data_IF_996494193465
#
_entry.id   IF_996494193465
#
_cell.length_a   1.000
_cell.length_b   1.000
_cell.length_c   1.000
_cell.angle_alpha   90.00
_cell.angle_beta   90.00
_cell.angle_gamma   90.00
#
_symmetry.space_group_name_H-M   'P 1'
#
loop_
_entity.id
_entity.type
_entity.pdbx_description
1 polymer ?
#
# COMPACT_ATOMS: atom_id res chain seq x y z
N UNK A 1 6.02 -22.81 -0.63
CA UNK A 1 5.63 -21.94 -1.88
C UNK A 1 3.81 -22.01 -1.90
N UNK A 2 3.37 -20.64 -1.74
CA UNK A 2 1.14 -20.65 -1.25
C UNK A 2 1.24 -20.54 0.39
N UNK A 3 2.75 -19.43 1.01
CA UNK A 3 2.18 -18.58 2.51
C UNK A 3 0.88 -17.50 1.52
N UNK A 4 -0.16 -17.37 2.31
CA UNK A 4 -0.55 -16.19 2.49
C UNK A 4 -0.30 -15.32 3.27
N UNK A 5 -0.24 -14.20 3.38
CA UNK A 5 0.89 -12.91 3.45
C UNK A 5 -0.94 -11.98 3.94
N UNK A 6 -0.99 -11.12 5.13
CA UNK A 6 -2.30 -9.89 4.68
C UNK A 6 -1.56 -8.84 5.50
N UNK A 7 -1.63 -7.57 5.72
CA UNK A 7 -1.19 -6.64 6.90
C UNK A 7 -2.63 -6.30 6.81
N UNK A 8 -2.18 -6.24 8.71
CA UNK A 8 -3.78 -5.60 9.23
C UNK A 8 -3.14 -4.51 10.42
N UNK A 9 -4.50 -3.54 10.69
CA UNK A 9 -3.95 -2.46 11.15
C UNK A 9 -4.70 -3.31 12.61
N UNK A 10 -3.52 -2.73 13.51
CA UNK A 10 -3.66 -3.44 15.01
C UNK A 10 -3.70 -1.37 16.36
N UNK A 11 -4.52 -2.00 17.11
CA UNK A 11 -3.98 -1.83 18.07
C UNK A 11 -3.32 -2.64 19.39
N UNK A 12 -1.89 -1.89 19.98
CA UNK A 12 -1.30 -2.70 20.98
C UNK A 12 -1.66 -2.37 22.19
N UNK A 13 -2.33 -0.95 22.59
CA UNK A 13 -3.17 -0.62 23.65
C UNK A 13 -4.29 -0.84 24.11
N UNK A 14 -4.30 -1.45 25.39
CA UNK A 14 -5.86 -1.36 25.38
C UNK A 14 -6.76 0.31 25.16
N UNK A 15 -7.88 -0.09 24.74
CA UNK A 15 -9.12 1.33 24.47
C UNK A 15 -8.12 1.97 23.03
N UNK A 16 -7.88 1.00 22.00
CA UNK A 16 -7.45 1.43 20.58
C UNK A 16 -7.06 2.95 20.99
N UNK A 17 -5.91 3.02 21.73
CA UNK A 17 -5.41 4.45 22.17
C UNK A 17 -3.92 4.56 21.02
N UNK A 18 -3.35 3.48 21.06
CA UNK A 18 -1.95 2.92 19.88
C UNK A 18 -2.11 2.04 18.61
N UNK A 19 -2.19 3.17 17.75
CA UNK A 19 -2.85 2.30 16.25
C UNK A 19 -1.19 2.21 15.85
N UNK A 20 -1.34 0.59 15.12
CA UNK A 20 0.27 0.51 14.24
C UNK A 20 -0.24 -0.64 13.31
N UNK A 21 0.44 -1.26 12.70
CA UNK A 21 0.22 -2.21 11.74
C UNK A 21 0.95 -3.51 12.19
N UNK A 22 0.72 -5.08 11.89
CA UNK A 22 1.35 -6.08 11.57
C UNK A 22 0.93 -6.99 10.66
N UNK A 23 1.92 -7.92 9.94
CA UNK A 23 1.50 -8.66 8.93
C UNK A 23 1.30 -9.93 9.89
N UNK A 24 0.18 -10.68 9.08
CA UNK A 24 -0.26 -11.65 9.48
C UNK A 24 0.05 -13.30 8.28
N UNK A 25 0.50 -13.92 8.92
CA UNK A 25 0.22 -15.22 7.81
C UNK A 25 -0.57 -16.33 7.96
N UNK A 26 -0.93 -17.02 6.94
CA UNK A 26 -1.23 -18.59 7.10
C UNK A 26 -0.71 -19.52 6.07
N UNK A 27 0.15 -20.83 6.37
CA UNK A 27 0.80 -21.71 5.34
C UNK A 27 0.11 -22.71 5.42
N UNK A 28 -1.10 -22.94 5.59
CA UNK A 28 -2.04 -24.09 5.15
C UNK A 28 -3.04 -23.60 4.90
N UNK A 29 -3.04 -23.01 3.70
CA UNK A 29 -4.25 -22.49 2.72
C UNK A 29 -5.49 -21.20 3.58
N UNK A 30 -5.16 -20.69 4.76
CA UNK A 30 -6.23 -19.70 5.24
C UNK A 30 -6.98 -20.98 6.44
N UNK A 31 -6.20 -21.72 6.93
CA UNK A 31 -7.24 -22.40 7.81
C UNK A 31 -6.62 -22.24 9.34
N UNK A 32 -5.38 -21.60 9.17
CA UNK A 32 -4.92 -20.80 10.65
C UNK A 32 -4.29 -19.74 10.70
N UNK A 33 -4.17 -18.67 11.45
CA UNK A 33 -3.12 -17.55 10.82
C UNK A 33 -2.42 -17.20 11.84
N UNK A 34 -1.40 -16.61 11.91
CA UNK A 34 -0.20 -16.29 12.81
C UNK A 34 0.42 -14.75 12.64
N UNK A 35 0.46 -14.10 14.12
CA UNK A 35 1.12 -12.99 13.71
C UNK A 35 2.75 -12.98 13.23
N UNK A 36 2.80 -12.50 12.60
CA UNK A 36 4.85 -12.18 11.95
C UNK A 36 5.07 -11.06 12.17
N UNK A 37 5.49 -10.04 11.40
CA UNK A 37 6.03 -8.83 11.28
C UNK A 37 4.68 -7.41 12.07
N UNK A 38 5.49 -7.24 13.29
CA UNK A 38 4.56 -6.01 14.02
C UNK A 38 5.51 -4.91 14.22
N UNK A 39 4.40 -3.71 13.50
CA UNK A 39 5.57 -2.41 14.08
C UNK A 39 5.47 -2.04 15.73
N UNK A 40 5.87 -2.45 16.49
CA UNK A 40 6.07 -2.07 17.70
C UNK A 40 6.68 -0.59 18.74
N UNK A 41 7.11 0.05 17.76
CA UNK A 41 8.15 1.31 17.67
C UNK A 41 6.67 2.45 17.90
N UNK A 42 6.03 2.54 18.98
CA UNK A 42 5.20 3.84 18.63
C UNK A 42 5.66 4.93 18.54
N UNK A 43 7.28 4.94 18.96
CA UNK A 43 7.88 6.48 18.21
C UNK A 43 8.60 6.82 17.53
N UNK A 44 8.34 5.88 16.11
CA UNK A 44 8.60 6.30 14.92
C UNK A 44 8.37 7.40 14.03
N UNK A 45 8.51 8.00 13.35
CA UNK A 45 8.27 9.09 13.25
C UNK A 45 6.95 8.91 12.19
N UNK A 46 6.40 7.53 11.54
CA UNK A 46 5.68 7.09 10.98
C UNK A 46 4.65 6.18 11.76
N UNK A 47 3.19 6.95 11.78
CA UNK A 47 2.34 6.60 12.79
C UNK A 47 1.65 5.32 11.52
N UNK A 48 2.28 4.36 11.53
CA UNK A 48 1.42 3.42 10.52
C UNK A 48 0.02 2.75 11.15
N UNK A 49 -0.46 2.41 9.99
CA UNK A 49 -1.92 1.82 9.91
C UNK A 49 -2.52 1.31 8.50
N UNK A 50 -3.32 2.16 7.92
CA UNK A 50 -3.74 1.03 6.66
C UNK A 50 -2.66 1.14 5.50
N UNK A 51 -2.66 -0.26 5.48
CA UNK A 51 -1.46 -0.70 5.14
C UNK A 51 -1.46 -1.65 4.01
N UNK A 52 -0.57 -1.62 2.53
CA UNK A 52 -0.78 -2.43 1.47
C UNK A 52 0.64 -3.08 1.48
N UNK A 53 0.74 -4.21 0.65
CA UNK A 53 2.10 -5.22 0.04
C UNK A 53 1.96 -5.44 -1.01
N UNK A 54 3.33 -6.17 -1.61
CA UNK A 54 3.55 -6.65 -2.20
C UNK A 54 4.65 -7.60 -2.26
N UNK A 55 4.43 -9.05 -3.02
CA UNK A 55 5.91 -9.78 -3.27
C UNK A 55 6.94 -9.19 -3.96
N UNK A 56 8.14 -9.10 -3.86
CA UNK A 56 9.39 -9.01 -5.00
C UNK A 56 10.03 -10.06 -5.42
N UNK A 57 10.23 -10.25 -6.66
CA UNK A 57 10.73 -11.39 -7.45
C UNK A 57 11.94 -12.03 -6.74
N UNK A 58 12.60 -11.41 -5.57
CA UNK A 58 13.38 -11.93 -4.75
C UNK A 58 12.60 -12.73 -3.69
N UNK A 59 11.32 -12.81 -3.61
CA UNK A 59 10.67 -13.11 -2.62
C UNK A 59 10.34 -12.56 -1.02
N UNK A 60 11.14 -11.23 -1.27
CA UNK A 60 10.79 -10.34 0.29
C UNK A 60 9.42 -8.92 -0.70
N UNK A 61 8.78 -9.09 0.50
CA UNK A 61 7.55 -8.37 0.98
C UNK A 61 8.16 -6.71 1.17
N UNK A 62 7.60 -5.94 -0.15
CA UNK A 62 7.64 -4.66 0.51
C UNK A 62 6.50 -4.03 0.77
N UNK A 63 6.47 -3.51 2.02
CA UNK A 63 5.40 -2.87 2.57
C UNK A 63 5.41 -1.28 2.55
N UNK A 64 4.08 -0.78 2.04
CA UNK A 64 3.73 0.42 2.04
C UNK A 64 2.52 0.96 3.10
N UNK A 65 2.79 1.85 3.95
CA UNK A 65 1.72 2.20 4.91
C UNK A 65 1.47 3.64 5.05
N UNK A 66 0.52 4.05 5.71
CA UNK A 66 -0.24 5.21 5.55
C UNK A 66 0.05 5.71 6.79
N UNK A 67 0.51 7.07 7.11
CA UNK A 67 0.85 7.78 7.93
C UNK A 67 -0.19 8.36 9.03
N UNK A 68 -0.89 7.73 9.70
CA UNK A 68 -2.23 8.15 10.28
C UNK A 68 -2.36 9.73 10.41
N UNK A 69 -1.11 9.94 11.46
CA UNK A 69 -0.78 11.44 11.92
C UNK A 69 -0.55 12.21 10.68
N UNK A 70 0.85 11.61 9.73
CA UNK A 70 0.83 12.74 9.09
C UNK A 70 1.21 13.52 9.90
N UNK A 71 1.59 15.24 8.95
CA UNK A 71 1.85 16.23 9.09
C UNK A 71 3.06 16.79 8.65
N UNK A 72 4.18 15.47 7.46
CA UNK A 72 5.10 15.78 6.97
C UNK A 72 4.37 16.77 5.60
N UNK A 73 5.17 18.11 5.48
CA UNK A 73 4.66 18.71 4.01
C UNK A 73 4.78 18.24 2.80
N UNK A 74 5.46 17.09 2.77
CA UNK A 74 5.68 16.68 1.53
C UNK A 74 5.01 15.17 1.40
N UNK A 75 4.64 14.45 2.53
CA UNK A 75 3.78 12.79 2.00
C UNK A 75 3.50 12.64 3.26
N UNK A 76 2.77 11.54 3.24
CA UNK A 76 2.19 10.94 4.40
C UNK A 76 1.96 9.52 4.65
N UNK A 77 3.16 8.61 4.17
CA UNK A 77 3.24 7.30 3.88
C UNK A 77 4.55 6.64 4.78
N UNK A 78 4.57 5.77 5.17
CA UNK A 78 5.61 5.10 5.67
C UNK A 78 6.10 4.08 4.52
N UNK A 79 7.14 3.19 4.65
CA UNK A 79 7.90 2.24 3.54
C UNK A 79 8.69 1.28 4.78
N UNK A 80 9.23 -0.40 4.47
CA UNK A 80 9.83 -1.15 4.77
C UNK A 80 9.82 -2.44 4.08
N UNK A 81 10.92 -3.12 4.50
CA UNK A 81 10.49 -4.76 3.79
C UNK A 81 10.40 -6.17 5.24
N UNK A 82 9.87 -7.21 4.22
CA UNK A 82 10.16 -8.07 5.19
C UNK A 82 10.86 -8.98 4.22
N UNK A 83 12.31 -9.54 4.65
CA UNK A 83 12.75 -10.20 3.82
C UNK A 83 12.68 -12.16 4.26
N UNK A 84 11.88 -11.94 5.35
CA UNK A 84 11.42 -13.34 5.25
C UNK A 84 10.31 -14.28 5.08
N UNK A 85 9.45 -13.78 4.28
CA UNK A 85 7.85 -14.01 4.21
C UNK A 85 7.14 -13.74 5.33
N UNK A 86 7.06 -12.45 5.71
CA UNK A 86 5.97 -11.50 6.33
C UNK A 86 6.58 -12.03 8.31
N UNK A 87 7.80 -12.38 8.16
CA UNK A 87 7.87 -12.87 9.85
C UNK A 87 8.23 -11.44 10.48
N UNK A 88 9.36 -10.85 10.08
CA UNK A 88 9.99 -9.87 10.66
C UNK A 88 9.69 -8.07 9.47
N UNK A 89 9.78 -7.28 10.23
CA UNK A 89 10.58 -6.35 9.66
C UNK A 89 11.57 -6.06 9.43
N UNK A 90 12.88 -6.16 7.84
CA UNK A 90 13.65 -6.06 8.43
C UNK A 90 14.47 -4.52 8.48
N UNK A 91 14.17 -3.72 8.89
CA UNK A 91 14.07 -1.91 9.39
C UNK A 91 12.90 -1.43 9.92
N UNK A 92 12.89 -0.58 10.53
CA UNK A 92 11.83 0.36 11.14
C UNK A 92 11.37 0.92 10.20
N UNK A 93 9.99 1.22 10.23
CA UNK A 93 8.79 1.78 9.10
C UNK A 93 9.58 3.55 9.18
N UNK A 94 10.26 3.97 8.23
CA UNK A 94 10.63 5.20 7.97
C UNK A 94 9.67 5.67 6.93
N UNK A 95 9.76 6.91 6.67
CA UNK A 95 9.18 7.96 5.73
C UNK A 95 9.23 7.85 4.29
N UNK A 96 8.35 7.27 3.36
CA UNK A 96 9.10 7.31 1.85
C UNK A 96 8.55 8.59 1.55
N UNK A 97 10.09 8.58 0.82
CA UNK A 97 10.05 10.39 0.18
C UNK A 97 9.60 9.92 -1.51
N UNK A 98 9.16 8.70 -2.33
CA UNK A 98 8.82 8.34 -3.55
C UNK A 98 8.10 9.53 -4.17
N UNK A 99 7.08 9.66 -3.49
CA UNK A 99 5.71 10.58 -4.11
C UNK A 99 5.15 10.74 -3.22
N UNK A 100 4.40 12.11 -3.34
CA UNK A 100 3.44 13.07 -2.61
C UNK A 100 2.39 12.12 -2.23
N UNK A 101 1.43 12.29 -0.93
CA UNK A 101 0.06 11.61 -1.05
C UNK A 101 -0.56 11.99 0.29
N UNK A 102 -2.03 11.95 0.09
CA UNK A 102 -2.24 12.85 1.72
C UNK A 102 -2.72 11.56 2.54
N UNK A 103 -3.09 11.69 3.75
CA UNK A 103 -3.83 11.20 4.74
C UNK A 103 -4.37 9.98 4.12
N UNK A 104 -4.68 8.90 3.69
CA UNK A 104 -5.20 8.00 2.96
C UNK A 104 -5.07 6.89 2.50
N UNK A 105 -5.70 5.80 2.58
CA UNK A 105 -5.24 3.87 1.64
C UNK A 105 -4.72 4.22 0.43
N UNK A 106 -3.72 3.54 0.22
CA UNK A 106 -3.40 2.87 -1.18
C UNK A 106 -3.29 1.98 -1.16
N UNK A 107 -3.04 1.32 -2.70
CA UNK A 107 -3.33 0.34 -3.02
C UNK A 107 -1.89 -0.21 -4.21
N UNK A 108 -1.10 -1.54 -3.64
CA UNK A 108 -0.12 -1.78 -4.42
C UNK A 108 -0.34 -3.37 -5.36
N UNK A 109 -0.25 -3.19 -6.58
CA UNK A 109 -0.28 -4.74 -7.05
C UNK A 109 1.06 -4.93 -8.01
N UNK A 110 1.48 -6.24 -8.16
CA UNK A 110 2.30 -6.67 -8.52
C UNK A 110 1.47 -7.08 -10.53
N UNK A 111 1.95 -6.08 -11.43
CA UNK A 111 1.65 -6.39 -12.57
C UNK A 111 2.02 -7.35 -13.25
N UNK A 112 3.32 -7.62 -13.09
CA UNK A 112 3.96 -8.68 -13.82
C UNK A 112 5.97 -9.02 -12.86
N UNK A 113 6.41 -9.50 -13.73
CA UNK A 113 8.09 -9.46 -13.17
C UNK A 113 8.80 -8.84 -13.24
N UNK A 114 8.37 -7.54 -13.72
CA UNK A 114 8.98 -6.33 -13.97
C UNK A 114 8.15 -4.89 -13.85
N UNK A 115 7.19 -4.77 -13.27
CA UNK A 115 6.28 -4.04 -13.32
C UNK A 115 5.34 -4.14 -11.87
N UNK A 116 5.47 -3.02 -10.81
CA UNK A 116 4.71 -3.03 -10.13
C UNK A 116 4.01 -1.95 -9.95
N UNK A 117 2.22 -2.23 -9.31
CA UNK A 117 1.75 -0.68 -9.72
C UNK A 117 1.03 -0.29 -8.50
N UNK A 118 1.35 1.46 -8.11
CA UNK A 118 0.76 1.69 -6.84
C UNK A 118 -0.21 2.62 -7.17
N UNK A 119 -1.17 2.75 -6.56
CA UNK A 119 -2.74 3.88 -6.46
C UNK A 119 -3.27 4.34 -5.36
N UNK A 120 -2.40 6.10 -5.61
CA UNK A 120 -2.74 7.01 -4.43
C UNK A 120 -3.34 8.17 -5.07
N UNK A 121 -3.98 9.06 -4.27
CA UNK A 121 -4.33 10.61 -4.23
C UNK A 121 -2.96 11.58 -4.46
N UNK A 122 -2.64 12.17 -5.67
CA UNK A 122 -1.18 12.98 -5.77
C UNK A 122 -0.99 14.18 -4.89
N UNK A 123 -2.13 14.64 -4.38
CA UNK A 123 -1.70 15.84 -3.36
C UNK A 123 -2.07 15.17 -2.08
N UNK A 124 -0.60 15.92 -1.68
CA UNK A 124 -0.24 15.76 -0.25
C UNK A 124 -1.52 16.14 1.16
N UNK A 125 -2.12 17.21 0.79
CA UNK A 125 -3.20 17.95 1.74
C UNK A 125 -4.56 17.47 1.38
N UNK A 126 -4.68 16.71 0.20
CA UNK A 126 -5.91 16.91 -0.53
C UNK A 126 -6.39 15.22 -0.97
N UNK A 127 -7.36 14.61 -0.69
CA UNK A 127 -7.81 12.99 -0.94
C UNK A 127 -8.55 13.70 -2.90
N UNK A 128 -7.75 13.64 -3.58
CA UNK A 128 -7.91 14.01 -4.67
C UNK A 128 -6.64 14.13 -5.97
N UNK A 129 -7.17 13.84 -7.11
CA UNK A 129 -6.38 13.57 -8.58
C UNK A 129 -5.49 12.10 -8.19
N UNK A 130 -6.86 10.74 -7.95
CA UNK A 130 -5.97 9.14 -8.55
C UNK A 130 -5.33 9.05 -9.36
N UNK A 131 -4.21 8.98 -8.79
CA UNK A 131 -2.88 8.41 -10.13
C UNK A 131 -2.53 6.78 -10.24
N UNK A 132 -2.00 5.86 -10.63
CA UNK A 132 -1.03 5.08 -10.93
C UNK A 132 0.02 5.26 -10.85
N UNK A 133 1.16 5.04 -10.15
CA UNK A 133 2.44 4.85 -10.26
C UNK A 133 2.89 3.51 -10.58
N UNK A 134 4.49 3.95 -11.18
CA UNK A 134 4.70 2.49 -11.51
C UNK A 134 6.00 2.25 -10.88
N UNK A 135 6.51 0.80 -10.68
CA UNK A 135 7.92 0.59 -10.31
C UNK A 135 8.71 -0.59 -11.02
N UNK A 136 9.16 -0.31 -11.49
CA UNK A 136 10.16 -1.42 -12.37
C UNK A 136 11.30 -1.01 -11.99
N UNK A 137 11.70 -1.51 -10.92
CA UNK A 137 12.99 -1.67 -10.27
C UNK A 137 12.87 -2.30 -8.57
N UNK A 138 11.50 -3.10 -8.21
CA UNK A 138 11.39 -3.61 -7.28
C UNK A 138 10.89 -2.52 -6.06
N UNK A 139 10.05 -1.77 -6.75
CA UNK A 139 10.03 -0.62 -5.81
C UNK A 139 11.08 0.54 -4.68
N UNK A 140 11.52 0.68 -5.90
CA UNK A 140 13.31 1.43 -5.43
C UNK A 140 12.98 2.90 -5.75
N UNK A 141 12.40 3.12 -6.90
CA UNK A 141 11.26 4.23 -7.38
C UNK A 141 10.39 4.21 -8.34
N UNK A 142 9.79 5.29 -8.87
CA UNK A 142 8.03 5.47 -8.84
C UNK A 142 7.85 6.22 -10.04
N UNK A 143 7.55 6.60 -10.74
CA UNK A 143 7.38 7.48 -11.73
C UNK A 143 5.44 7.30 -12.02
N UNK A 144 4.82 8.07 -12.41
CA UNK A 144 3.28 8.49 -12.45
C UNK A 144 2.90 7.56 -13.82
N UNK A 145 1.95 6.72 -14.02
CA UNK A 145 2.06 6.18 -15.35
C UNK A 145 0.33 6.31 -15.83
N UNK A 146 -0.21 6.67 -14.95
CA UNK A 146 -2.00 6.85 -15.61
C UNK A 146 -2.78 7.97 -14.74
N UNK A 147 -3.28 8.45 -14.84
CA UNK A 147 -4.37 9.56 -14.46
C UNK A 147 -5.56 9.11 -14.40
N UNK A 148 -6.21 8.68 -13.29
CA UNK A 148 -7.33 7.48 -13.22
C UNK A 148 -8.70 8.41 -13.36
N UNK A 149 -8.66 9.52 -12.16
CA UNK A 149 -9.41 10.50 -11.61
C UNK A 149 -9.16 11.96 -11.62
N UNK A 150 -10.20 12.94 -11.53
CA UNK A 150 -9.33 14.25 -11.55
C UNK A 150 -10.15 14.50 -10.13
N UNK A 151 -9.95 15.30 -9.74
CA UNK A 151 -10.83 15.86 -8.48
C UNK A 151 -11.14 14.60 -7.29
N UNK A 152 -12.35 14.72 -6.20
CA UNK A 152 -12.13 13.97 -5.37
C UNK A 152 -11.90 12.04 -5.50
N UNK A 153 -10.92 11.81 -5.14
CA UNK A 153 -10.74 10.60 -4.83
C UNK A 153 -9.90 10.36 -3.91
N UNK A 154 -10.65 9.00 -2.78
CA UNK A 154 -9.97 8.47 -1.60
C UNK A 154 -9.38 7.19 -1.36
N UNK A 155 -10.38 5.73 -0.84
CA UNK A 155 -9.42 4.88 -1.21
C UNK A 155 -9.86 3.90 -2.45
N UNK A 156 -8.52 2.90 -2.95
CA UNK A 156 -8.47 2.78 -4.08
C UNK A 156 -8.05 1.19 -4.02
N UNK A 157 -8.35 0.27 -4.87
CA UNK A 157 -7.81 -0.77 -5.18
C UNK A 157 -7.72 -1.18 -6.62
N UNK A 158 -7.13 -2.23 -6.42
CA UNK A 158 -6.83 -2.58 -7.95
C UNK A 158 -6.61 -4.32 -8.22
N UNK A 159 -7.14 -4.34 -9.24
CA UNK A 159 -7.11 -6.12 -9.76
C UNK A 159 -6.64 -6.78 -11.75
N UNK A 160 -6.14 -7.39 -11.50
CA UNK A 160 -5.57 -7.98 -12.89
C UNK A 160 -6.73 -8.99 -13.11
N UNK A 161 -7.58 -7.94 -14.27
CA UNK A 161 -8.53 -8.27 -14.94
C UNK A 161 -8.15 -9.36 -16.04
N UNK A 162 -6.99 -9.13 -16.80
CA UNK A 162 -6.62 -10.09 -17.88
C UNK A 162 -5.18 -9.63 -18.36
N UNK A 163 -3.98 -9.96 -18.71
CA UNK A 163 -3.16 -9.81 -19.28
C UNK A 163 -2.64 -8.33 -19.56
N UNK A 164 -3.92 -7.55 -20.24
CA UNK A 164 -3.84 -6.11 -20.69
C UNK A 164 -4.51 -5.28 -20.18
N UNK A 165 -5.90 -5.85 -18.81
CA UNK A 165 -6.58 -4.92 -18.56
C UNK A 165 -6.46 -4.58 -16.76
N UNK A 166 -6.33 -3.68 -16.26
CA UNK A 166 -6.03 -3.62 -14.76
C UNK A 166 -7.26 -3.16 -14.89
N UNK A 167 -8.03 -3.40 -13.40
CA UNK A 167 -9.44 -2.99 -13.43
C UNK A 167 -9.34 -1.83 -11.76
N UNK A 168 -9.51 -1.24 -11.54
CA UNK A 168 -9.15 0.06 -10.27
C UNK A 168 -10.77 0.19 -9.76
N UNK A 169 -11.01 -0.01 -8.60
CA UNK A 169 -12.36 0.55 -7.59
C UNK A 169 -12.00 1.78 -6.99
N UNK A 170 -12.39 2.36 -7.19
CA UNK A 170 -12.18 3.89 -5.78
C UNK A 170 -13.20 4.85 -5.58
N UNK A 171 -13.05 5.21 -4.48
CA UNK A 171 -13.94 6.49 -3.69
C UNK A 171 -13.95 7.56 -4.42
N UNK A 172 -14.90 8.36 -4.92
CA UNK A 172 -15.25 10.13 -6.35
C UNK A 172 -16.28 10.50 -5.27
N UNK A 173 -16.57 11.85 -5.98
CA UNK A 173 -17.46 12.55 -5.77
C UNK A 173 -17.95 12.66 -4.35
N UNK A 174 -16.96 13.63 -3.68
CA UNK A 174 -16.45 13.79 -2.30
C UNK A 174 -16.85 12.49 -1.51
N UNK A 175 -16.45 11.64 -1.99
CA UNK A 175 -16.55 10.14 -1.44
C UNK A 175 -17.51 9.46 -0.97
N UNK A 176 -18.92 10.01 -1.78
CA UNK A 176 -20.43 9.94 -1.92
C UNK A 176 -20.26 8.61 -2.87
N UNK A 177 -19.30 7.91 -3.99
CA UNK A 177 -19.38 7.29 -4.92
C UNK A 177 -18.46 6.43 -5.15
N UNK A 178 -18.83 5.05 -5.36
CA UNK A 178 -17.62 4.18 -5.45
C UNK A 178 -17.83 3.72 -7.13
N UNK A 179 -16.43 4.23 -7.40
CA UNK A 179 -16.55 3.58 -8.95
C UNK A 179 -15.47 2.63 -9.19
N UNK A 180 -15.73 1.84 -10.76
CA UNK A 180 -15.02 0.90 -11.80
C UNK A 180 -14.06 1.52 -12.43
N UNK A 181 -13.01 1.51 -12.85
CA UNK A 181 -12.86 1.64 -14.07
C UNK A 181 -11.57 0.61 -14.69
N UNK A 182 -11.63 0.43 -15.96
CA UNK A 182 -11.08 -0.24 -16.62
C UNK A 182 -9.33 0.32 -16.97
N UNK A 183 -8.38 0.30 -16.89
CA UNK A 183 -6.59 0.58 -17.78
C UNK A 183 -6.31 -0.24 -18.59
N UNK A 184 -6.03 0.23 -19.73
CA UNK A 184 -5.17 -0.71 -20.44
C UNK A 184 -3.91 -0.33 -20.45
N UNK A 185 -3.08 -1.34 -19.77
CA UNK A 185 -1.67 -1.13 -19.15
C UNK A 185 -0.86 -1.41 -20.30
N UNK A 186 -0.43 -0.34 -21.08
CA UNK A 186 0.47 -0.66 -22.54
C UNK A 186 1.62 -1.24 -22.36
N UNK A 187 2.32 -2.30 -22.80
CA UNK A 187 3.22 -2.57 -22.65
C UNK A 187 4.51 -1.49 -22.39
N UNK A 188 5.72 -1.18 -21.43
CA UNK A 188 6.77 -0.57 -22.04
C UNK A 188 7.55 -1.22 -23.24
#
# INVERSE_FOLDING_TARGET
KGRLVAPVAISIEKGQKAYCMALIYSDDQGAHWKIGAVDNDLTDAVQSNETTIVELTNGHIYVNTRDHNGGSKEKNRGETYSLDGGLTFSKPIIESDKFPSPIVQASLLRWNSNLILFSTPSTVTKRENLILMASYDESESWEPLYKINDGFSAYSDMVKLNAKTLGVIYETNNYKKIKFKWVKIKRP
#
